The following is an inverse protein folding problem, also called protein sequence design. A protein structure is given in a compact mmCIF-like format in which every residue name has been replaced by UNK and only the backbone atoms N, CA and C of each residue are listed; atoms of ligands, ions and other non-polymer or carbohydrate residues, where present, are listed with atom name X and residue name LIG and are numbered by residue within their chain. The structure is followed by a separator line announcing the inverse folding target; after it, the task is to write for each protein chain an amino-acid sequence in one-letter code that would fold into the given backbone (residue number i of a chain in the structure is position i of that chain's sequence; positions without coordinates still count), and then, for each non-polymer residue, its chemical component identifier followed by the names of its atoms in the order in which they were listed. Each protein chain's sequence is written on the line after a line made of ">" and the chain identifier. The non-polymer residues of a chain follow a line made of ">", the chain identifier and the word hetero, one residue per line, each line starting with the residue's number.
data_IF_592884194511
#
_entry.id   IF_592884194511
#
_cell.length_a   1.000
_cell.length_b   1.000
_cell.length_c   1.000
_cell.angle_alpha   90.00
_cell.angle_beta   90.00
_cell.angle_gamma   90.00
#
_symmetry.space_group_name_H-M   'P 1'
#
loop_
_entity.id
_entity.type
_entity.pdbx_description
1 polymer ?
#
# COMPACT_ATOMS: atom_id res chain seq x y z
N UNK A 1 -2.91 2.30 -15.79
CA UNK A 1 -3.63 2.48 -14.74
C UNK A 1 -4.24 1.40 -14.26
N UNK A 2 -5.41 1.06 -14.67
CA UNK A 2 -6.47 -0.54 -14.41
C UNK A 2 -5.45 -1.71 -14.31
N UNK A 3 -4.83 -1.66 -15.56
CA UNK A 3 -4.06 -3.17 -15.53
C UNK A 3 -3.15 -3.40 -14.46
N UNK A 4 -2.12 -2.30 -14.43
CA UNK A 4 -1.03 -1.56 -13.32
C UNK A 4 -1.65 -2.24 -11.76
N UNK A 5 -3.26 -1.35 -11.82
CA UNK A 5 -3.58 -2.16 -10.32
C UNK A 5 -4.25 -3.36 -10.04
N UNK A 6 -4.74 -3.85 -11.18
CA UNK A 6 -5.07 -5.26 -10.85
C UNK A 6 -4.00 -6.39 -10.88
N UNK A 7 -2.64 -6.07 -11.57
CA UNK A 7 -1.68 -6.55 -11.62
C UNK A 7 -1.25 -6.65 -10.12
N UNK A 8 -0.92 -5.60 -9.50
CA UNK A 8 -0.59 -5.51 -8.02
C UNK A 8 -1.21 -5.42 -6.82
N UNK A 9 -3.06 -5.63 -7.42
CA UNK A 9 -3.65 -6.66 -6.46
C UNK A 9 -3.30 -7.98 -6.75
N UNK A 10 -2.83 -8.52 -7.76
CA UNK A 10 -2.23 -9.87 -7.75
C UNK A 10 -1.04 -10.28 -7.23
N UNK A 11 -0.34 -9.79 -7.08
CA UNK A 11 1.16 -9.61 -6.81
C UNK A 11 0.71 -9.53 -4.47
N UNK A 12 -0.23 -8.61 -4.21
CA UNK A 12 -0.28 -8.50 -2.82
C UNK A 12 -0.99 -9.65 -2.64
N UNK A 13 -2.51 -10.51 -2.76
CA UNK A 13 -2.68 -11.61 -3.04
C UNK A 13 -0.62 -12.75 -2.11
N UNK A 14 0.13 -12.76 -2.65
CA UNK A 14 1.26 -13.60 -2.84
C UNK A 14 2.49 -12.79 -1.61
N UNK A 15 2.19 -11.69 -1.21
CA UNK A 15 3.11 -11.18 -1.13
C UNK A 15 3.06 -10.11 0.11
N UNK A 16 1.84 -9.91 0.68
CA UNK A 16 1.30 -8.87 1.67
C UNK A 16 1.93 -9.07 3.17
N UNK A 17 1.74 -10.81 3.61
CA UNK A 17 2.16 -11.11 4.85
C UNK A 17 3.70 -10.58 5.11
N UNK A 18 4.56 -10.75 4.03
CA UNK A 18 6.12 -10.55 3.87
C UNK A 18 6.79 -9.17 3.39
N UNK A 19 5.87 -8.55 3.31
CA UNK A 19 6.31 -7.06 3.47
C UNK A 19 6.33 -5.87 4.84
N UNK A 20 7.45 -5.39 4.58
CA UNK A 20 7.71 -4.46 5.50
C UNK A 20 6.64 -3.72 5.89
N UNK A 21 6.65 -3.41 6.93
CA UNK A 21 5.25 -1.96 7.08
C UNK A 21 6.26 -0.38 6.65
N UNK A 22 5.60 0.59 6.78
CA UNK A 22 5.85 1.91 6.51
C UNK A 22 6.66 2.42 7.19
N UNK A 23 7.80 2.63 6.69
CA UNK A 23 8.93 3.29 7.55
C UNK A 23 8.88 4.98 8.52
N UNK A 24 7.63 5.45 8.09
CA UNK A 24 6.89 6.54 9.07
C UNK A 24 6.70 5.52 10.23
N UNK A 25 6.68 6.25 11.78
CA UNK A 25 6.63 5.72 13.13
C UNK A 25 4.59 5.16 13.14
N UNK A 26 4.08 6.58 12.67
CA UNK A 26 2.85 6.49 13.42
C UNK A 26 1.65 5.82 11.98
N UNK A 27 2.55 5.61 10.87
CA UNK A 27 1.72 4.25 9.75
C UNK A 27 2.03 3.20 10.19
N UNK A 28 3.45 3.01 10.55
CA UNK A 28 3.65 1.77 11.21
C UNK A 28 2.92 0.95 12.30
N UNK A 29 2.57 1.96 13.64
CA UNK A 29 1.95 1.96 14.50
C UNK A 29 0.81 1.65 14.01
N UNK A 30 -0.04 1.97 13.12
CA UNK A 30 -1.09 1.54 12.55
C UNK A 30 -1.44 0.09 11.67
N UNK A 31 -0.04 -0.50 11.34
CA UNK A 31 0.32 -2.05 10.83
C UNK A 31 0.10 -1.22 9.31
N UNK A 32 0.14 -0.28 9.00
CA UNK A 32 0.28 0.19 7.07
C UNK A 32 1.37 -0.26 6.68
N UNK A 33 1.24 -0.90 5.52
CA UNK A 33 2.29 -1.93 4.63
C UNK A 33 2.11 -0.67 3.23
N UNK A 34 2.86 -0.65 2.50
CA UNK A 34 2.76 0.22 1.01
C UNK A 34 3.54 -0.86 0.05
N UNK A 35 2.77 -0.94 -1.19
CA UNK A 35 2.99 -1.56 -2.46
C UNK A 35 3.00 -0.25 -3.71
N UNK A 36 4.21 -0.29 -4.64
CA UNK A 36 4.18 0.68 -5.62
C UNK A 36 3.60 -0.41 -6.58
N UNK A 37 2.75 0.35 -7.35
CA UNK A 37 2.94 -0.06 -8.68
C UNK A 37 4.04 -0.31 -9.80
N UNK A 38 4.18 -0.73 -11.34
CA UNK A 38 4.93 -1.57 -11.96
C UNK A 38 5.68 -0.17 -12.60
N UNK A 39 4.19 0.30 -13.29
CA UNK A 39 4.19 1.07 -14.69
C UNK A 39 3.93 2.52 -14.04
N UNK A 40 2.58 2.86 -13.13
CA UNK A 40 2.93 3.84 -12.79
C UNK A 40 3.50 4.73 -11.46
N UNK A 41 3.55 6.03 -11.27
CA UNK A 41 3.80 6.48 -10.15
C UNK A 41 3.32 6.44 -9.27
N UNK A 42 2.55 5.63 -8.56
CA UNK A 42 0.91 5.15 -7.77
C UNK A 42 1.76 3.92 -7.22
N UNK A 43 1.20 4.36 -5.51
CA UNK A 43 1.07 3.09 -4.54
C UNK A 43 0.02 2.85 -4.11
N UNK A 44 -0.27 1.51 -3.54
CA UNK A 44 -1.01 1.63 -2.68
C UNK A 44 -0.70 1.45 -1.05
N UNK A 45 -1.67 2.55 -0.18
CA UNK A 45 -1.35 2.08 0.98
C UNK A 45 -2.39 0.77 1.56
N UNK A 46 -1.63 -0.06 2.40
CA UNK A 46 -2.79 -1.08 2.99
C UNK A 46 -2.55 -1.92 4.48
N UNK A 47 -3.39 -2.28 4.63
CA UNK A 47 -3.57 -3.33 6.22
C UNK A 47 -3.77 -4.41 5.78
N UNK A 48 -3.28 -5.58 6.86
CA UNK A 48 -3.61 -6.78 7.06
C UNK A 48 -4.42 -7.04 7.98
N UNK A 49 -5.78 -7.60 8.14
CA UNK A 49 -6.87 -7.75 9.40
C UNK A 49 -7.13 -9.29 9.16
N UNK A 50 -6.84 -10.25 10.14
CA UNK A 50 -7.36 -11.52 9.98
C UNK A 50 -7.32 -12.06 8.67
N UNK A 51 -6.05 -12.03 8.34
CA UNK A 51 -5.36 -12.66 6.56
C UNK A 51 -6.10 -12.03 5.67
N UNK A 52 -6.70 -10.87 5.32
CA UNK A 52 -7.33 -10.46 5.20
C UNK A 52 -6.58 -8.73 4.41
N UNK A 53 -6.03 -8.59 3.44
CA UNK A 53 -5.64 -7.60 2.54
C UNK A 53 -6.56 -6.20 2.34
N UNK A 54 -6.59 -5.17 3.25
CA UNK A 54 -7.35 -3.54 2.80
C UNK A 54 -6.54 -2.85 2.05
N UNK A 55 -6.85 -2.62 1.03
CA UNK A 55 -6.40 -1.60 -0.01
C UNK A 55 -7.00 -0.51 1.06
N UNK A 56 -6.43 0.29 1.42
CA UNK A 56 -7.48 2.12 2.52
C UNK A 56 -7.13 3.14 1.73
N UNK A 57 -5.64 3.60 0.25
CA UNK A 57 -5.77 4.51 -0.33
C UNK A 57 -4.74 4.39 -1.54
N UNK A 58 -4.86 5.05 -2.37
CA UNK A 58 -3.68 4.69 -3.47
C UNK A 58 -3.39 6.69 -3.83
N UNK A 59 -2.42 6.50 -3.52
CA UNK A 59 -1.56 7.77 -4.01
C UNK A 59 -0.46 8.18 -4.89
N UNK A 60 -0.12 9.12 -5.81
CA UNK A 60 0.69 9.28 -6.56
C UNK A 60 1.77 9.78 -5.93
N UNK A 61 3.42 9.71 -6.17
CA UNK A 61 4.35 9.27 -5.27
C UNK A 61 5.20 10.37 -5.00
N UNK A 62 4.43 11.62 -5.43
CA UNK A 62 5.15 13.00 -4.65
C UNK A 62 4.16 13.58 -4.29
N UNK A 63 2.57 12.82 -4.00
CA UNK A 63 2.20 13.26 -2.93
C UNK A 63 2.41 13.53 -2.13
N UNK A 64 2.11 14.38 -0.65
CA UNK A 64 2.45 14.09 0.85
C UNK A 64 1.07 13.28 1.42
N UNK A 65 1.33 12.33 1.28
CA UNK A 65 0.34 11.34 1.79
C UNK A 65 0.29 11.11 3.13
N UNK A 66 1.68 11.26 3.83
CA UNK A 66 1.72 10.96 5.32
C UNK A 66 0.74 12.31 5.74
N UNK A 67 0.80 13.43 5.43
CA UNK A 67 0.10 14.45 6.28
C UNK A 67 -1.66 14.47 5.32
N UNK A 68 -1.90 14.16 4.57
CA UNK A 68 -3.45 13.73 4.21
C UNK A 68 -4.22 12.75 5.18
N UNK A 69 -3.35 11.44 5.28
CA UNK A 69 -4.06 10.22 6.72
C UNK A 69 -3.92 11.16 7.93
N UNK A 70 -4.10 12.12 8.40
CA UNK A 70 -3.88 13.13 9.84
C UNK A 70 -5.44 13.85 9.71
#
# INVERSE_FOLDING_TARGET
>A
MLDDFEDTVELLKHVAGSMKTCDNPRLQSLGYHRINFQKHRYFMLYRIEDDVVYVDDIFHELQDYENRMI
#
